data_IF_678850890689
#
_entry.id   IF_678850890689
#
_cell.length_a   1.000
_cell.length_b   1.000
_cell.length_c   1.000
_cell.angle_alpha   90.00
_cell.angle_beta   90.00
_cell.angle_gamma   90.00
#
_symmetry.space_group_name_H-M   'P 1'
#
loop_
_entity.id
_entity.type
_entity.pdbx_description
1 polymer ?
#
# COMPACT_ATOMS: atom_id res chain seq x y z
N UNK A 1 -4.33 14.61 -10.13
CA UNK A 1 -4.56 13.27 -9.90
C UNK A 1 -4.66 13.17 -8.14
N UNK A 2 -5.57 12.60 -7.63
CA UNK A 2 -5.39 12.61 -6.14
C UNK A 2 -4.39 11.25 -5.76
N UNK A 3 -3.30 11.62 -4.66
CA UNK A 3 -2.16 10.56 -4.40
C UNK A 3 -3.06 9.83 -3.76
N UNK A 4 -2.42 8.09 -3.72
CA UNK A 4 -3.02 6.95 -3.21
C UNK A 4 -2.38 6.38 -2.20
N UNK A 5 -2.57 5.44 -1.51
CA UNK A 5 -1.87 4.72 -0.30
C UNK A 5 -2.32 3.29 0.36
N UNK A 6 -1.54 2.68 0.29
CA UNK A 6 -1.72 0.87 0.96
C UNK A 6 -1.00 1.22 2.32
N UNK A 7 -1.65 0.82 3.02
CA UNK A 7 -1.40 0.08 4.69
C UNK A 7 -0.97 -1.49 4.69
N UNK A 8 -0.07 -2.17 4.66
CA UNK A 8 0.55 -3.45 4.87
C UNK A 8 0.93 -3.84 6.29
N UNK A 9 1.17 -4.87 6.33
CA UNK A 9 1.54 -5.52 6.91
C UNK A 9 3.06 -5.67 6.72
N UNK A 10 3.92 -5.01 7.43
CA UNK A 10 5.31 -4.76 7.19
C UNK A 10 6.43 -6.47 7.36
N UNK A 11 5.94 -7.20 7.78
CA UNK A 11 6.02 -8.47 8.61
C UNK A 11 6.02 -9.51 7.22
N UNK A 12 4.84 -9.75 6.53
CA UNK A 12 4.87 -10.36 5.67
C UNK A 12 3.84 -9.45 4.13
N UNK A 13 4.47 -8.08 4.16
CA UNK A 13 4.36 -7.77 2.70
C UNK A 13 2.80 -7.58 2.32
N UNK A 14 1.90 -7.66 3.02
CA UNK A 14 0.29 -8.04 2.19
C UNK A 14 -0.46 -6.73 2.65
N UNK A 15 -1.00 -6.19 1.75
CA UNK A 15 -2.05 -5.61 1.68
C UNK A 15 -3.10 -5.50 2.78
N UNK A 16 -3.69 -4.95 3.43
CA UNK A 16 -4.45 -4.54 4.79
C UNK A 16 -5.27 -3.77 4.49
N UNK A 17 -4.97 -2.19 3.99
CA UNK A 17 -6.36 -1.31 3.97
C UNK A 17 -5.79 -0.76 2.43
N UNK A 18 -6.11 0.33 1.81
CA UNK A 18 -6.25 0.79 0.81
C UNK A 18 -7.09 2.23 0.63
N UNK A 19 -6.58 3.69 0.29
CA UNK A 19 -7.10 4.61 0.33
C UNK A 19 -6.68 5.79 -0.53
N UNK A 20 -7.63 6.83 -0.61
CA UNK A 20 -6.91 7.91 -1.50
C UNK A 20 -6.75 9.12 -0.77
N UNK A 21 -5.70 10.00 -0.74
CA UNK A 21 -5.57 11.00 0.44
C UNK A 21 -6.21 12.28 -0.92
N UNK A 22 -6.69 12.69 0.18
CA UNK A 22 -7.34 14.13 -0.56
C UNK A 22 -6.21 14.87 -1.21
N UNK A 23 -7.12 15.60 -2.37
CA UNK A 23 -6.78 16.54 -3.30
C UNK A 23 -5.49 17.63 -2.13
N UNK A 24 -4.16 17.82 -2.01
CA UNK A 24 -3.68 18.72 -1.30
C UNK A 24 -2.80 18.20 0.11
N UNK A 25 -3.22 16.81 0.04
CA UNK A 25 -2.54 16.15 1.41
C UNK A 25 -1.76 15.31 1.08
N UNK A 26 -0.41 15.46 1.78
CA UNK A 26 0.53 14.57 1.73
C UNK A 26 0.18 12.94 2.68
N UNK A 27 0.36 11.77 1.63
CA UNK A 27 0.10 10.58 2.29
C UNK A 27 0.76 10.23 3.21
N UNK A 28 1.09 10.61 3.88
CA UNK A 28 2.78 9.90 4.73
C UNK A 28 2.53 10.25 6.10
N UNK A 29 1.06 10.66 6.50
CA UNK A 29 0.50 10.59 8.13
C UNK A 29 0.01 9.31 8.78
N UNK A 30 0.12 8.20 8.35
CA UNK A 30 -0.45 7.03 8.90
C UNK A 30 0.95 6.37 9.71
N UNK A 31 1.32 6.82 10.44
CA UNK A 31 1.93 6.25 11.88
C UNK A 31 1.31 5.37 12.66
N UNK A 32 0.77 3.94 12.32
CA UNK A 32 0.38 2.67 13.29
C UNK A 32 1.70 2.20 13.75
N UNK A 33 1.97 2.47 15.50
CA UNK A 33 3.53 1.83 15.95
C UNK A 33 3.07 0.72 15.77
N UNK A 34 2.33 -0.22 15.81
CA UNK A 34 1.78 -1.91 15.84
C UNK A 34 2.18 -2.60 14.08
N UNK A 35 2.96 -2.94 13.49
CA UNK A 35 3.24 -3.92 12.87
C UNK A 35 3.07 -3.42 11.28
N UNK A 36 1.70 -2.21 11.12
CA UNK A 36 1.73 -1.51 9.71
C UNK A 36 2.59 -0.58 9.69
N UNK A 37 3.13 -0.86 7.97
CA UNK A 37 3.84 0.62 7.45
C UNK A 37 2.95 1.11 6.41
N UNK A 38 3.45 2.27 6.01
CA UNK A 38 2.46 2.97 4.91
C UNK A 38 3.50 3.12 3.94
N UNK A 39 2.66 2.65 2.24
CA UNK A 39 3.20 3.09 1.10
C UNK A 39 2.40 4.12 0.27
N UNK A 40 3.06 5.27 0.23
CA UNK A 40 2.53 6.32 -0.76
C UNK A 40 2.41 5.88 -2.75
N UNK A 41 1.72 6.08 -3.14
CA UNK A 41 1.31 5.44 -4.52
C UNK A 41 1.08 6.60 -5.38
N UNK A 42 2.24 6.99 -6.52
CA UNK A 42 1.56 8.01 -7.48
C UNK A 42 0.76 7.16 -8.37
N UNK A 43 -0.34 7.06 -8.35
CA UNK A 43 -1.82 6.59 -9.41
C UNK A 43 -2.36 5.53 -9.13
N UNK A 44 -2.79 4.59 -9.66
CA UNK A 44 -3.95 3.84 -9.68
C UNK A 44 -3.10 2.38 -8.90
N UNK A 45 -4.12 2.25 -7.60
CA UNK A 45 -3.51 1.23 -6.85
C UNK A 45 -4.68 -0.31 -7.12
N UNK A 46 -3.48 -1.08 -8.07
CA UNK A 46 -4.29 -2.48 -8.62
C UNK A 46 -5.15 -3.01 -7.13
N UNK A 47 -5.79 -4.09 -7.49
CA UNK A 47 -6.69 -4.92 -6.57
C UNK A 47 -5.76 -5.17 -5.22
N UNK A 48 -5.91 -4.96 -4.16
CA UNK A 48 -5.17 -5.38 -3.11
C UNK A 48 -4.79 -7.09 -2.81
N UNK A 49 -5.70 -7.69 -3.27
CA UNK A 49 -5.64 -9.15 -3.60
C UNK A 49 -4.47 -9.77 -4.55
N UNK A 50 -4.32 -8.69 -5.51
CA UNK A 50 -3.16 -8.98 -6.53
C UNK A 50 -1.75 -8.45 -6.37
N UNK A 51 -1.60 -7.18 -5.08
CA UNK A 51 -0.50 -6.79 -5.31
C UNK A 51 0.29 -6.98 -3.84
N UNK A 52 1.64 -7.26 -3.53
CA UNK A 52 2.06 -7.10 -2.40
C UNK A 52 2.99 -6.00 -1.79
N UNK A 53 3.44 -5.43 -0.57
CA UNK A 53 4.59 -4.58 -0.45
C UNK A 53 5.86 -5.52 0.03
N UNK A 54 7.26 -5.28 -0.89
CA UNK A 54 8.40 -6.29 -1.08
C UNK A 54 9.59 -4.47 -1.03
N UNK A 55 10.10 -4.76 0.15
CA UNK A 55 11.47 -3.59 0.25
C UNK A 55 10.84 -2.12 -0.13
N UNK A 56 9.97 -2.11 0.49
CA UNK A 56 8.93 -0.71 0.48
C UNK A 56 8.38 0.05 -0.83
N UNK A 57 8.19 -1.44 -1.97
CA UNK A 57 7.68 -0.92 -3.20
C UNK A 57 6.52 -1.93 -3.41
N UNK A 58 5.76 -1.69 -4.35
CA UNK A 58 4.55 -2.55 -4.94
C UNK A 58 5.15 -3.63 -5.98
N UNK A 59 5.06 -4.52 -5.47
CA UNK A 59 5.21 -5.91 -6.67
C UNK A 59 3.61 -6.80 -6.58
N UNK A 60 3.70 -7.01 -8.24
CA UNK A 60 2.19 -7.90 -8.18
C UNK A 60 2.69 -9.21 -7.69
N UNK A 61 1.41 -10.05 -7.16
CA UNK A 61 1.71 -10.79 -6.74
C UNK A 61 1.67 -11.79 -7.99
N UNK A 62 2.30 -12.71 -8.33
CA UNK A 62 1.99 -13.73 -9.86
C UNK A 62 1.31 -14.52 -9.21
N UNK A 63 -0.11 -14.92 -9.82
CA UNK A 63 -0.85 -15.24 -9.92
C UNK A 63 -0.72 -17.16 -9.48
N UNK A 64 0.63 -17.27 -9.81
CA UNK A 64 1.19 -19.12 -9.85
C UNK A 64 1.35 -19.18 -8.23
N UNK A 65 1.43 -18.33 -7.35
CA UNK A 65 1.11 -18.61 -6.41
C UNK A 65 0.31 -18.85 -4.88
N UNK A 66 -1.11 -18.62 -6.01
CA UNK A 66 -2.56 -18.83 -5.21
C UNK A 66 -2.87 -20.47 -5.83
#
# INVERSE_FOLDING_TARGET
>A
MSAQYLIYDRSTGRVIAHGSCEPGYECDQVIDPSSQDYLCIDGLVPDPETVRVVDGRLALIDQSEI
#
